data_IF_820953351200
#
_entry.id   IF_820953351200
#
_cell.length_a   1.000
_cell.length_b   1.000
_cell.length_c   1.000
_cell.angle_alpha   90.00
_cell.angle_beta   90.00
_cell.angle_gamma   90.00
#
_symmetry.space_group_name_H-M   'P 1'
#
loop_
_entity.id
_entity.type
_entity.pdbx_description
1 polymer ?
#
# COMPACT_ATOMS: atom_id res chain seq x y z
N UNK A 1 -27.56 -23.85 25.15
CA UNK A 1 -27.98 -22.52 24.93
C UNK A 1 -27.27 -21.81 26.16
N UNK A 2 -26.65 -20.94 26.08
CA UNK A 2 -26.38 -20.17 24.71
C UNK A 2 -24.65 -19.63 24.61
N UNK A 3 -24.16 -19.93 23.68
CA UNK A 3 -22.73 -19.13 23.26
C UNK A 3 -21.91 -18.31 24.36
N UNK A 4 -20.93 -19.09 24.40
CA UNK A 4 -19.83 -17.96 25.05
C UNK A 4 -18.67 -17.98 23.80
N UNK A 5 -18.82 -16.77 23.47
CA UNK A 5 -17.68 -16.43 22.13
C UNK A 5 -16.31 -16.43 22.20
N UNK A 6 -15.69 -17.45 22.04
CA UNK A 6 -14.02 -17.25 22.18
C UNK A 6 -13.27 -16.66 21.33
N UNK A 7 -12.86 -15.45 21.64
CA UNK A 7 -12.60 -14.27 20.66
C UNK A 7 -10.75 -14.83 20.92
N UNK A 8 -10.53 -15.05 19.72
CA UNK A 8 -9.61 -15.49 19.23
C UNK A 8 -8.50 -14.22 20.22
N UNK A 9 -7.26 -15.30 20.94
CA UNK A 9 -6.64 -14.47 21.58
C UNK A 9 -4.82 -14.84 20.31
N UNK A 10 -4.90 -14.21 19.70
CA UNK A 10 -3.04 -13.57 19.25
C UNK A 10 -2.00 -13.84 20.13
N UNK A 11 -1.56 -14.88 21.02
CA UNK A 11 -1.07 -15.05 21.38
C UNK A 11 0.70 -14.83 20.86
N UNK A 12 0.84 -13.64 20.25
CA UNK A 12 2.50 -13.57 19.95
C UNK A 12 3.23 -12.87 21.10
N UNK A 13 4.28 -13.19 22.19
CA UNK A 13 4.53 -12.32 23.71
C UNK A 13 5.52 -11.47 22.59
N UNK A 14 5.52 -10.95 21.98
CA UNK A 14 5.95 -9.57 22.22
C UNK A 14 5.93 -8.67 22.92
N UNK A 15 6.57 -8.59 24.37
CA UNK A 15 6.21 -7.59 25.37
C UNK A 15 5.95 -6.26 25.20
N UNK A 16 4.90 -6.03 25.47
CA UNK A 16 3.64 -4.63 25.27
C UNK A 16 4.28 -3.56 26.10
N UNK A 17 5.81 -4.04 26.54
CA UNK A 17 6.15 -3.09 27.44
C UNK A 17 7.56 -1.91 26.38
N UNK A 18 7.94 -2.70 24.97
CA UNK A 18 8.72 -2.07 23.96
C UNK A 18 7.77 -1.16 23.45
N UNK A 19 6.93 -1.38 23.34
CA UNK A 19 5.99 -0.77 22.52
C UNK A 19 5.58 0.69 23.27
N UNK A 20 6.05 1.09 24.41
CA UNK A 20 5.87 2.62 24.81
C UNK A 20 6.70 3.82 23.97
N UNK A 21 7.38 3.51 23.08
CA UNK A 21 8.14 4.13 22.15
C UNK A 21 6.96 5.30 21.21
N UNK A 22 5.90 4.62 21.16
CA UNK A 22 4.72 5.71 20.20
C UNK A 22 3.62 6.57 21.02
N UNK A 23 4.03 6.41 22.76
CA UNK A 23 3.36 7.54 23.45
C UNK A 23 2.09 7.83 23.53
N UNK A 24 1.17 7.50 22.66
CA UNK A 24 -0.86 7.21 22.57
C UNK A 24 -0.88 6.70 21.81
N UNK A 25 -1.68 5.48 21.61
CA UNK A 25 -2.17 4.63 20.29
C UNK A 25 -2.62 5.87 19.66
N UNK A 26 -2.05 5.48 18.83
CA UNK A 26 -2.27 7.04 17.92
C UNK A 26 -3.90 6.32 16.96
N UNK A 27 -4.66 7.73 16.82
CA UNK A 27 -5.99 7.02 16.13
C UNK A 27 -5.55 6.43 15.19
N UNK A 28 -5.09 6.49 14.63
CA UNK A 28 -4.75 5.77 13.14
C UNK A 28 -4.39 4.09 13.42
N UNK A 29 -3.86 4.21 14.38
CA UNK A 29 -3.57 2.58 15.05
C UNK A 29 -5.27 2.34 15.72
N UNK A 30 -6.33 2.78 15.85
CA UNK A 30 -6.93 2.16 16.53
C UNK A 30 -8.54 2.24 15.31
N UNK A 31 -7.86 3.26 14.25
CA UNK A 31 -8.71 2.81 12.86
C UNK A 31 -8.58 1.52 12.41
N UNK A 32 -7.12 1.29 12.14
CA UNK A 32 -6.73 -0.01 11.99
C UNK A 32 -7.48 -1.05 12.78
N UNK A 33 -6.85 -1.42 13.64
CA UNK A 33 -7.73 -2.24 14.88
C UNK A 33 -9.36 -2.40 14.46
N UNK A 34 -10.01 -1.26 14.39
CA UNK A 34 -11.27 -0.99 14.17
C UNK A 34 -11.55 -1.97 13.18
N UNK A 35 -10.72 -1.62 11.62
CA UNK A 35 -11.15 -2.39 10.62
C UNK A 35 -10.65 -3.88 10.57
N UNK A 36 -9.66 -3.89 11.38
CA UNK A 36 -9.93 -6.04 11.68
C UNK A 36 -10.43 -6.18 12.64
N UNK A 37 -11.23 -5.87 13.47
CA UNK A 37 -12.42 -6.16 13.78
C UNK A 37 -13.92 -6.57 13.24
N UNK A 38 -13.79 -6.17 12.44
CA UNK A 38 -14.88 -6.05 11.01
C UNK A 38 -14.25 -7.15 9.99
N UNK A 39 -13.10 -6.98 9.28
CA UNK A 39 -12.33 -7.54 8.09
C UNK A 39 -11.50 -8.54 8.18
N UNK A 40 -11.20 -8.92 8.85
CA UNK A 40 -9.77 -9.63 9.20
C UNK A 40 -9.86 -10.42 8.40
N UNK A 41 -10.54 -11.53 7.76
CA UNK A 41 -10.62 -12.03 7.12
C UNK A 41 -11.18 -11.98 5.37
N UNK A 42 -11.19 -10.61 5.70
CA UNK A 42 -11.82 -10.21 3.89
C UNK A 42 -10.29 -10.16 2.99
N UNK A 43 -10.46 -10.10 1.18
CA UNK A 43 -9.44 -10.14 0.60
C UNK A 43 -9.31 -8.28 0.91
N UNK A 44 -8.30 -7.94 1.09
CA UNK A 44 -7.45 -7.01 0.80
C UNK A 44 -6.23 -6.80 -0.28
N UNK A 45 -5.25 -7.38 -0.13
CA UNK A 45 -4.37 -7.42 -1.47
C UNK A 45 -4.06 -8.57 -2.55
N UNK A 46 -4.64 -8.13 -3.80
CA UNK A 46 -4.28 -9.55 -4.72
C UNK A 46 -3.37 -9.16 -5.48
N UNK A 47 -2.52 -10.23 -5.93
CA UNK A 47 -1.46 -10.61 -6.71
C UNK A 47 -1.58 -11.80 -7.53
N UNK A 48 -0.56 -11.74 -8.47
CA UNK A 48 -0.40 -12.86 -9.36
C UNK A 48 1.11 -13.05 -9.60
N UNK A 49 1.07 -14.61 -9.25
CA UNK A 49 2.37 -15.28 -10.03
C UNK A 49 2.40 -15.09 -11.25
N UNK A 50 3.57 -14.78 -11.97
CA UNK A 50 4.32 -14.84 -12.94
C UNK A 50 4.68 -16.59 -13.20
N UNK A 51 4.01 -16.94 -14.42
CA UNK A 51 4.18 -18.15 -14.85
C UNK A 51 4.95 -18.44 -15.86
N UNK A 52 4.97 -17.56 -16.56
CA UNK A 52 5.98 -17.61 -18.03
C UNK A 52 6.32 -16.29 -18.51
N UNK A 53 7.38 -15.99 -19.03
CA UNK A 53 7.62 -14.44 -20.20
C UNK A 53 8.12 -15.14 -21.06
N UNK A 54 7.55 -14.34 -22.44
CA UNK A 54 7.73 -15.14 -23.87
C UNK A 54 8.03 -13.68 -24.72
N UNK A 55 9.11 -13.97 -25.29
CA UNK A 55 9.75 -12.63 -25.55
C UNK A 55 9.25 -12.65 -27.41
N UNK A 56 8.23 -11.92 -27.79
CA UNK A 56 7.51 -12.27 -29.68
C UNK A 56 8.61 -10.99 -30.07
N UNK A 57 8.94 -11.32 -31.14
CA UNK A 57 10.03 -10.52 -32.27
C UNK A 57 8.87 -9.97 -33.33
N UNK A 58 8.72 -8.48 -33.14
CA UNK A 58 8.01 -8.27 -34.58
C UNK A 58 8.84 -8.20 -35.61
N UNK A 59 8.03 -8.67 -37.06
CA UNK A 59 8.50 -8.06 -38.38
C UNK A 59 9.59 -6.94 -38.11
N UNK A 60 9.45 -6.16 -37.64
CA UNK A 60 10.29 -4.78 -37.67
C UNK A 60 11.10 -4.59 -36.52
N UNK A 61 11.94 -6.10 -36.32
CA UNK A 61 12.84 -5.90 -34.92
C UNK A 61 12.55 -5.89 -33.46
N UNK A 62 11.21 -5.05 -33.31
CA UNK A 62 11.28 -4.63 -31.78
C UNK A 62 10.86 -6.11 -31.35
N UNK A 63 11.32 -6.35 -30.39
CA UNK A 63 10.48 -7.55 -29.03
C UNK A 63 9.98 -6.64 -28.49
N UNK A 64 8.14 -7.64 -27.63
CA UNK A 64 7.53 -7.34 -26.34
C UNK A 64 7.75 -8.44 -25.66
N UNK A 65 7.70 -8.27 -24.80
CA UNK A 65 7.62 -9.43 -23.44
C UNK A 65 6.34 -9.92 -23.20
N UNK A 66 5.75 -10.97 -22.89
CA UNK A 66 4.36 -11.12 -22.78
C UNK A 66 4.57 -12.06 -21.43
N UNK A 67 3.68 -11.64 -20.44
CA UNK A 67 3.76 -11.92 -19.64
C UNK A 67 2.55 -12.96 -19.13
N UNK A 68 2.90 -14.13 -18.97
CA UNK A 68 1.72 -15.37 -17.96
C UNK A 68 1.50 -15.39 -16.60
N UNK A 69 0.54 -14.69 -16.50
CA UNK A 69 0.27 -14.82 -15.39
C UNK A 69 -0.59 -15.22 -14.38
N UNK A 70 -0.09 -16.49 -13.47
CA UNK A 70 -1.53 -17.47 -12.91
C UNK A 70 -3.16 -16.22 -12.31
N UNK A 71 -3.46 -17.31 -11.43
CA UNK A 71 -4.64 -16.91 -10.67
C UNK A 71 -4.13 -15.99 -9.52
N UNK A 72 -5.47 -14.90 -9.61
CA UNK A 72 -4.85 -14.21 -8.16
C UNK A 72 -4.85 -14.56 -6.96
N UNK A 73 -4.14 -14.65 -6.49
CA UNK A 73 -3.95 -14.91 -4.84
C UNK A 73 -4.15 -13.51 -4.03
N UNK A 74 -4.96 -13.64 -2.86
CA UNK A 74 -5.50 -12.30 -2.01
C UNK A 74 -4.94 -12.60 -0.77
N UNK A 75 -4.27 -11.82 0.15
CA UNK A 75 -3.94 -11.70 1.83
C UNK A 75 -5.31 -10.96 1.67
N UNK A 76 -5.77 -11.42 3.05
CA UNK A 76 -6.89 -10.88 3.90
C UNK A 76 -5.97 -9.34 5.03
N UNK A 77 -6.81 -8.66 4.92
CA UNK A 77 -6.46 -7.76 5.94
C UNK A 77 -6.10 -8.22 7.24
N UNK A 78 -6.32 -9.50 8.07
CA UNK A 78 -5.26 -10.35 8.86
C UNK A 78 -3.82 -10.20 8.75
N UNK A 79 -3.99 -10.69 7.30
CA UNK A 79 -2.28 -11.42 6.80
C UNK A 79 -1.27 -10.31 6.31
N UNK A 80 -2.00 -8.90 5.75
CA UNK A 80 -1.78 -7.80 5.68
C UNK A 80 -1.33 -7.46 7.15
N UNK A 81 -2.17 -6.72 8.25
CA UNK A 81 -1.42 -6.53 9.24
C UNK A 81 -0.21 -7.26 10.24
N UNK A 82 -0.33 -8.97 9.70
CA UNK A 82 0.33 -9.62 10.71
C UNK A 82 1.83 -9.34 9.77
N UNK A 83 1.88 -8.69 8.58
CA UNK A 83 3.19 -8.34 7.74
C UNK A 83 3.72 -7.43 7.84
N UNK A 84 2.96 -5.91 8.54
CA UNK A 84 2.94 -4.70 8.53
C UNK A 84 3.68 -4.36 10.18
N UNK A 85 2.94 -5.68 10.59
CA UNK A 85 4.12 -6.10 12.30
C UNK A 85 5.29 -6.51 12.56
N UNK A 86 5.53 -7.84 10.87
CA UNK A 86 6.75 -8.27 11.12
C UNK A 86 7.61 -7.36 10.70
N UNK A 87 7.25 -6.57 9.13
CA UNK A 87 8.31 -5.41 9.10
C UNK A 87 8.96 -4.19 9.65
N UNK A 88 7.99 -3.61 10.92
CA UNK A 88 8.01 -2.78 11.65
C UNK A 88 8.84 -3.45 12.92
N UNK A 89 8.42 -4.47 13.56
CA UNK A 89 9.74 -6.12 14.55
C UNK A 89 11.31 -5.62 13.59
N UNK A 90 11.01 -5.99 12.43
CA UNK A 90 12.70 -5.84 11.86
C UNK A 90 12.99 -4.57 11.65
N UNK A 91 12.70 -3.29 11.37
CA UNK A 91 13.26 -2.12 11.55
C UNK A 91 13.20 -1.77 12.69
N UNK A 92 12.88 -1.79 13.66
CA UNK A 92 13.41 -1.74 15.05
C UNK A 92 14.19 -2.47 15.65
N UNK A 93 14.28 -3.64 15.20
CA UNK A 93 15.44 -4.15 15.62
C UNK A 93 16.67 -4.13 14.74
N UNK A 94 16.60 -3.36 13.79
CA UNK A 94 18.21 -2.74 12.74
C UNK A 94 18.37 -1.23 13.58
N UNK A 95 17.29 -0.96 14.62
CA UNK A 95 17.81 0.60 15.27
C UNK A 95 16.58 1.78 14.67
N UNK A 96 16.32 1.43 13.25
CA UNK A 96 15.28 2.26 12.90
C UNK A 96 14.51 2.80 13.37
N UNK A 97 13.95 4.53 13.71
CA UNK A 97 13.18 4.95 14.43
C UNK A 97 12.74 6.23 13.91
N UNK A 98 12.26 7.02 14.75
CA UNK A 98 11.22 8.10 13.91
C UNK A 98 12.29 9.11 13.66
N UNK A 99 12.10 9.81 12.28
CA UNK A 99 12.66 10.49 11.74
C UNK A 99 13.90 10.15 10.76
N UNK A 100 14.27 8.95 10.79
CA UNK A 100 15.04 8.49 10.02
C UNK A 100 14.55 8.17 8.70
N UNK A 101 15.25 7.96 7.33
CA UNK A 101 15.44 7.71 6.27
C UNK A 101 15.63 6.75 5.83
N UNK A 102 14.55 6.31 5.11
CA UNK A 102 14.49 4.63 4.45
C UNK A 102 14.39 5.28 2.90
N UNK A 103 14.77 4.20 2.00
CA UNK A 103 14.51 3.98 0.43
C UNK A 103 13.90 2.66 0.60
N UNK A 104 12.71 2.65 -0.15
CA UNK A 104 11.94 1.80 -0.42
C UNK A 104 12.19 1.64 -2.04
N UNK A 105 12.99 0.60 -2.43
CA UNK A 105 13.35 0.88 -4.19
C UNK A 105 12.28 -0.74 -4.29
N UNK A 106 10.99 -0.84 -5.07
CA UNK A 106 10.39 -1.68 -5.78
C UNK A 106 9.19 -1.31 -6.77
N UNK A 107 8.93 -1.90 -7.40
CA UNK A 107 7.88 -2.13 -8.28
C UNK A 107 6.59 -1.77 -7.35
N UNK A 108 5.32 -1.49 -7.82
CA UNK A 108 3.71 -1.38 -7.26
C UNK A 108 3.49 -2.91 -7.06
N UNK A 109 3.75 -3.08 -6.21
CA UNK A 109 3.38 -4.44 -5.39
C UNK A 109 2.94 -4.22 -3.86
N UNK A 110 2.23 -5.94 -3.51
CA UNK A 110 1.47 -5.69 -2.06
C UNK A 110 2.53 -5.19 -0.97
N UNK A 111 3.98 -6.09 -1.13
CA UNK A 111 4.88 -5.69 -0.26
C UNK A 111 5.66 -4.29 -0.34
N UNK A 112 5.58 -3.57 -1.59
CA UNK A 112 5.65 -2.09 -1.18
C UNK A 112 4.40 -1.03 -0.45
N UNK A 113 3.23 -1.49 -0.65
CA UNK A 113 2.00 -0.68 0.00
C UNK A 113 2.13 -1.15 1.38
N UNK A 114 2.48 -2.14 1.61
CA UNK A 114 2.68 -3.00 3.57
C UNK A 114 3.63 -1.75 4.51
N UNK A 115 4.72 -2.03 3.29
CA UNK A 115 6.27 -1.16 4.02
C UNK A 115 6.08 -0.02 3.99
N UNK A 116 5.55 0.67 2.97
CA UNK A 116 5.10 2.57 3.15
C UNK A 116 3.85 2.42 4.33
N UNK A 117 3.13 1.53 5.02
CA UNK A 117 1.85 1.51 5.61
C UNK A 117 2.94 1.33 7.02
N UNK A 118 3.87 0.79 7.00
CA UNK A 118 4.67 0.87 8.11
C UNK A 118 5.86 2.12 8.29
N UNK A 119 6.30 2.80 7.03
CA UNK A 119 6.97 3.53 7.54
C UNK A 119 6.14 5.41 7.86
N UNK A 120 5.00 5.14 7.21
CA UNK A 120 4.37 6.35 7.83
C UNK A 120 3.85 6.28 9.18
N UNK A 121 3.94 5.00 9.70
CA UNK A 121 3.30 4.90 11.37
C UNK A 121 4.34 5.00 12.22
N UNK A 122 5.60 4.19 11.76
CA UNK A 122 6.77 4.82 12.24
C UNK A 122 7.53 6.23 12.73
N UNK A 123 6.51 6.91 11.53
CA UNK A 123 7.33 8.76 11.80
C UNK A 123 8.42 8.98 10.60
N UNK A 124 8.65 7.60 9.92
CA UNK A 124 10.40 8.22 9.10
C UNK A 124 9.83 9.59 7.86
N UNK A 125 10.82 9.84 8.08
CA UNK A 125 10.86 10.99 6.99
C UNK A 125 10.37 10.80 5.67
N UNK A 126 9.25 12.12 5.36
CA UNK A 126 8.44 11.96 4.74
C UNK A 126 8.29 12.28 3.63
N UNK A 127 9.63 12.19 2.88
CA UNK A 127 9.42 13.13 1.05
C UNK A 127 8.83 12.49 0.11
N UNK A 128 7.88 11.24 0.24
CA UNK A 128 7.00 10.48 -0.99
C UNK A 128 6.04 9.94 -0.84
N UNK A 129 5.11 10.75 0.80
CA UNK A 129 4.52 10.58 1.09
C UNK A 129 3.46 11.59 0.93
N UNK A 130 2.25 11.45 -0.22
CA UNK A 130 1.08 12.50 -0.58
C UNK A 130 0.49 12.81 0.79
N UNK A 131 0.58 13.80 1.84
CA UNK A 131 -0.18 14.50 2.11
C UNK A 131 -1.82 14.89 2.22
N UNK A 132 -2.30 15.01 1.44
CA UNK A 132 -3.52 15.17 1.01
C UNK A 132 -4.34 14.50 -0.22
N UNK A 133 -5.54 14.25 -0.36
CA UNK A 133 -6.12 13.16 -1.29
C UNK A 133 -7.40 13.99 -1.68
N UNK A 134 -7.32 14.09 -2.97
CA UNK A 134 -8.49 14.51 -3.46
C UNK A 134 -9.16 13.47 -3.99
N UNK A 135 -10.41 12.84 -4.46
CA UNK A 135 -11.01 11.74 -4.96
C UNK A 135 -11.78 12.78 -6.30
N UNK A 136 -11.20 12.68 -7.16
CA UNK A 136 -12.28 13.01 -8.44
C UNK A 136 -13.03 12.23 -9.38
N UNK A 137 -14.26 12.20 -9.37
CA UNK A 137 -14.96 11.03 -9.88
C UNK A 137 -14.78 11.18 -11.43
N UNK A 138 -14.78 12.12 -11.79
CA UNK A 138 -14.13 12.77 -13.54
C UNK A 138 -13.55 10.85 -13.75
N UNK A 139 -14.04 9.79 -14.54
CA UNK A 139 -12.80 8.75 -15.21
C UNK A 139 -11.90 9.69 -15.85
N UNK A 140 -10.14 8.91 -15.48
CA UNK A 140 -9.43 9.64 -16.68
C UNK A 140 -9.14 8.50 -17.96
N UNK A 141 -9.56 8.73 -18.96
CA UNK A 141 -9.75 7.81 -19.91
C UNK A 141 -8.95 8.27 -21.27
N UNK A 142 -8.64 6.92 -22.52
CA UNK A 142 -7.75 7.92 -23.23
C UNK A 142 -9.01 9.04 -23.90
N UNK A 143 -10.41 8.75 -24.07
CA UNK A 143 -11.12 9.20 -24.71
C UNK A 143 -11.03 11.03 -24.12
N UNK A 144 -11.29 10.77 -22.99
CA UNK A 144 -10.93 12.07 -21.79
C UNK A 144 -10.18 13.13 -22.37
N UNK A 145 -8.77 12.50 -22.70
CA UNK A 145 -7.53 13.40 -23.19
C UNK A 145 -6.90 13.31 -22.07
N UNK A 146 -6.87 13.15 -21.02
CA UNK A 146 -5.95 13.08 -19.83
C UNK A 146 -5.48 11.69 -19.11
N UNK A 147 -5.16 10.58 -20.42
CA UNK A 147 -3.91 9.70 -20.78
C UNK A 147 -3.71 9.17 -22.01
N UNK A 148 -2.70 8.79 -21.59
CA UNK A 148 -2.84 7.75 -23.41
C UNK A 148 -3.32 6.51 -23.58
N UNK A 149 -3.55 5.97 -24.63
CA UNK A 149 -3.93 4.10 -24.81
C UNK A 149 -3.41 3.48 -23.94
N UNK A 150 -2.27 3.65 -23.56
CA UNK A 150 -1.61 2.80 -22.62
C UNK A 150 -2.00 2.86 -20.93
N UNK A 151 -2.82 4.15 -20.82
CA UNK A 151 -3.17 4.62 -19.62
C UNK A 151 -1.97 5.17 -18.65
N UNK A 152 -0.74 5.85 -19.54
CA UNK A 152 0.05 6.69 -18.92
C UNK A 152 -0.62 8.29 -18.94
N UNK A 153 -0.35 8.80 -17.66
CA UNK A 153 -0.70 10.07 -17.28
C UNK A 153 -0.10 11.36 -18.40
N UNK A 154 -1.02 12.05 -18.48
CA UNK A 154 -0.59 13.50 -19.56
C UNK A 154 -0.81 14.63 -18.59
N UNK A 155 0.49 15.11 -17.87
CA UNK A 155 0.70 15.49 -16.44
C UNK A 155 0.12 17.13 -16.73
N UNK A 156 0.95 17.25 -17.85
CA UNK A 156 0.57 19.05 -18.38
C UNK A 156 -1.23 19.04 -18.81
N UNK A 157 -1.82 18.19 -19.28
CA UNK A 157 -3.30 18.39 -19.76
C UNK A 157 -3.72 18.53 -18.18
N UNK A 158 -3.18 17.16 -17.55
CA UNK A 158 -3.88 16.89 -16.04
C UNK A 158 -4.22 18.38 -14.70
N UNK A 159 -2.74 18.79 -14.91
CA UNK A 159 -2.04 19.77 -13.91
C UNK A 159 -3.47 21.21 -14.55
N UNK A 160 -3.51 21.51 -15.87
CA UNK A 160 -4.41 22.34 -16.13
C UNK A 160 -5.44 22.40 -15.87
N UNK A 161 -6.51 20.67 -16.49
CA UNK A 161 -7.63 20.67 -15.81
C UNK A 161 -7.95 20.79 -14.37
N UNK A 162 -6.94 20.68 -13.58
CA UNK A 162 -6.98 20.37 -11.83
C UNK A 162 -6.36 21.68 -11.38
N UNK A 163 -5.81 22.82 -11.78
CA UNK A 163 -5.52 23.91 -11.33
C UNK A 163 -5.74 23.86 -9.94
N UNK A 164 -7.15 24.73 -9.75
CA UNK A 164 -7.52 25.07 -9.06
C UNK A 164 -7.30 23.94 -7.27
N UNK A 165 -7.61 22.90 -7.76
CA UNK A 165 -7.48 21.91 -6.92
C UNK A 165 -6.88 21.43 -6.38
N UNK A 166 -5.17 21.42 -7.14
CA UNK A 166 -4.33 21.03 -6.95
C UNK A 166 -3.21 22.69 -6.12
N UNK A 167 -3.80 23.66 -6.58
CA UNK A 167 -3.67 24.73 -5.54
C UNK A 167 -4.74 24.80 -4.07
N UNK A 168 -5.73 24.37 -4.08
CA UNK A 168 -6.45 23.82 -2.88
C UNK A 168 -6.38 23.03 -2.02
N UNK A 169 -5.43 22.28 -2.63
CA UNK A 169 -4.88 20.66 -1.99
C UNK A 169 -3.52 21.56 -1.49
N UNK A 170 -2.56 22.23 -1.83
CA UNK A 170 -1.19 22.77 -1.78
C UNK A 170 -0.49 24.27 -0.99
N UNK A 171 -2.30 24.99 -0.73
CA UNK A 171 -2.09 25.93 -0.01
C UNK A 171 -1.84 25.60 1.09
#
# INVERSE_FOLDING_TARGET
MLVENQGMRFATTVSLHRWNLFGRVSQRWLSYLSTLERFACKPLLGSRELISKETEVNQDGRSFEKLHLGNYRWISYGEAFKAVCNIASGLLQLGIGKNDRIAIFCETRAEWLLALQVAKQAGLDRFEISAKIKLIPEPWTPESGKVTAALKLKREIIRKAYADDLEKLYA
#
